data_IF_253913101191
#
_entry.id   IF_253913101191
#
_cell.length_a   1.000
_cell.length_b   1.000
_cell.length_c   1.000
_cell.angle_alpha   90.00
_cell.angle_beta   90.00
_cell.angle_gamma   90.00
#
_symmetry.space_group_name_H-M   'P 1'
#
loop_
_entity.id
_entity.type
_entity.pdbx_description
1 polymer ?
#
# COMPACT_ATOMS: atom_id res chain seq x y z
N UNK A 1 28.12 -21.80 7.95
CA UNK A 1 27.53 -21.77 9.40
C UNK A 1 28.80 -21.24 10.37
N UNK A 2 30.12 -21.68 10.57
CA UNK A 2 30.52 -21.60 11.66
C UNK A 2 31.28 -19.95 11.40
N UNK A 3 31.40 -19.07 10.61
CA UNK A 3 31.92 -17.79 10.31
C UNK A 3 31.29 -16.37 11.15
N UNK A 4 30.02 -16.67 11.33
CA UNK A 4 29.11 -15.61 11.69
C UNK A 4 29.09 -15.70 13.35
N UNK A 5 29.49 -17.03 14.03
CA UNK A 5 28.91 -16.80 15.29
C UNK A 5 29.93 -16.33 16.22
N UNK A 6 31.47 -15.93 15.13
CA UNK A 6 32.66 -14.68 16.38
C UNK A 6 32.76 -13.55 15.06
N UNK A 7 31.77 -12.95 14.38
CA UNK A 7 31.68 -11.85 14.22
C UNK A 7 31.60 -10.91 15.13
N UNK A 8 32.73 -9.40 14.85
CA UNK A 8 32.68 -9.12 16.26
C UNK A 8 31.55 -7.94 15.33
N UNK A 9 31.74 -7.26 14.43
CA UNK A 9 30.91 -6.40 13.60
C UNK A 9 29.70 -6.68 13.05
N UNK A 10 28.93 -6.26 12.39
CA UNK A 10 27.55 -6.15 11.76
C UNK A 10 27.61 -5.31 10.53
N UNK A 11 28.60 -5.21 9.60
CA UNK A 11 29.11 -4.13 8.78
C UNK A 11 29.45 -2.53 9.01
N UNK A 12 28.81 -1.98 7.91
CA UNK A 12 29.03 -0.62 8.07
C UNK A 12 28.18 0.45 7.47
N UNK A 13 27.17 0.94 8.44
CA UNK A 13 25.28 1.60 8.23
C UNK A 13 25.96 2.81 6.99
N UNK A 14 27.03 3.76 6.90
CA UNK A 14 27.05 4.13 5.71
C UNK A 14 27.35 3.75 4.16
N UNK A 15 27.97 2.49 4.30
CA UNK A 15 27.58 1.80 2.97
C UNK A 15 26.45 1.20 2.91
N UNK A 16 25.62 0.33 3.36
CA UNK A 16 24.45 -0.02 3.78
C UNK A 16 23.82 1.19 3.25
N UNK A 17 23.58 2.15 4.03
CA UNK A 17 22.54 3.33 3.38
C UNK A 17 22.95 3.84 1.79
N UNK A 18 24.16 3.86 1.72
CA UNK A 18 24.67 4.48 0.25
C UNK A 18 24.02 3.61 -0.87
N UNK A 19 24.71 2.39 -0.62
CA UNK A 19 24.29 1.42 -1.76
C UNK A 19 22.97 1.04 -1.74
N UNK A 20 22.00 1.07 -0.51
CA UNK A 20 20.38 1.05 -1.14
C UNK A 20 19.62 1.99 -1.30
N UNK A 21 20.34 3.38 -1.31
CA UNK A 21 19.75 4.69 -1.81
C UNK A 21 19.92 4.75 -3.31
N UNK A 22 21.25 4.40 -3.95
CA UNK A 22 21.71 4.62 -4.82
C UNK A 22 21.72 3.71 -5.75
N UNK A 23 21.48 2.49 -5.30
CA UNK A 23 21.51 1.56 -6.41
C UNK A 23 19.88 0.43 -6.09
N UNK A 24 19.23 0.48 -5.26
CA UNK A 24 18.08 -0.11 -5.29
C UNK A 24 17.09 0.91 -5.13
N UNK A 25 16.45 1.88 -4.21
CA UNK A 25 15.45 2.82 -4.45
C UNK A 25 15.34 4.15 -5.37
N UNK A 26 16.77 4.79 -5.55
CA UNK A 26 16.95 5.29 -6.69
C UNK A 26 16.50 4.88 -8.28
N UNK A 27 17.06 4.29 -8.72
CA UNK A 27 16.46 3.73 -9.88
C UNK A 27 15.46 3.08 -10.08
N UNK A 28 15.07 2.23 -8.84
CA UNK A 28 13.46 1.73 -9.14
C UNK A 28 12.08 2.64 -8.69
N UNK A 29 12.89 3.72 -8.28
CA UNK A 29 11.79 5.07 -8.18
C UNK A 29 11.86 6.04 -9.68
N UNK A 30 12.84 6.16 -10.07
CA UNK A 30 12.87 6.69 -11.52
C UNK A 30 11.87 6.13 -12.82
N UNK A 31 12.38 4.46 -12.75
CA UNK A 31 11.51 3.75 -13.35
C UNK A 31 10.41 3.64 -13.03
N UNK A 32 9.82 3.96 -11.85
CA UNK A 32 8.54 4.23 -11.33
C UNK A 32 7.49 5.06 -11.83
N UNK A 33 8.68 6.49 -11.26
CA UNK A 33 8.34 7.69 -11.30
C UNK A 33 7.98 7.77 -12.76
N UNK A 34 8.58 7.64 -13.87
CA UNK A 34 8.84 7.76 -15.15
C UNK A 34 7.70 7.43 -16.01
N UNK A 35 6.95 5.14 -15.35
CA UNK A 35 5.80 4.93 -15.77
C UNK A 35 4.58 5.43 -15.33
N UNK A 36 4.47 6.07 -14.11
CA UNK A 36 3.67 6.75 -13.33
C UNK A 36 3.12 7.89 -13.98
N UNK A 37 4.47 8.78 -14.57
CA UNK A 37 4.21 10.11 -15.62
C UNK A 37 3.91 9.71 -16.89
N UNK A 38 4.07 8.45 -17.47
CA UNK A 38 3.57 8.25 -18.75
C UNK A 38 1.78 7.79 -18.37
N UNK A 39 1.19 7.45 -17.37
CA UNK A 39 0.15 7.12 -17.15
C UNK A 39 -0.97 8.57 -16.53
N UNK A 40 -0.19 9.72 -16.66
CA UNK A 40 -0.70 10.95 -16.02
C UNK A 40 -0.32 11.32 -15.11
N UNK A 41 0.13 10.93 -14.31
CA UNK A 41 0.89 11.62 -12.81
C UNK A 41 1.44 12.72 -13.25
N UNK A 42 0.99 14.06 -12.40
CA UNK A 42 1.57 15.01 -12.49
C UNK A 42 3.58 15.20 -12.09
N UNK A 43 4.05 15.73 -13.09
CA UNK A 43 5.49 15.78 -12.61
C UNK A 43 5.62 16.97 -13.44
N UNK A 44 5.79 18.28 -12.50
CA UNK A 44 5.35 19.63 -12.87
C UNK A 44 6.77 20.83 -12.01
N UNK A 45 7.02 21.70 -12.59
CA UNK A 45 7.77 22.71 -12.02
C UNK A 45 7.21 24.09 -11.93
N UNK A 46 6.12 24.28 -12.40
CA UNK A 46 5.04 25.06 -12.86
C UNK A 46 4.14 25.82 -11.47
N UNK A 47 3.93 26.70 -12.01
CA UNK A 47 3.11 27.12 -10.98
C UNK A 47 2.01 26.60 -11.01
N UNK A 48 1.03 27.11 -9.88
CA UNK A 48 -0.34 26.36 -9.67
C UNK A 48 -1.40 27.56 -11.43
N UNK A 49 -2.21 26.59 -11.84
CA UNK A 49 -3.00 26.57 -13.03
C UNK A 49 -4.23 27.10 -12.35
N UNK A 50 -4.84 28.13 -12.63
CA UNK A 50 -6.27 28.77 -12.77
C UNK A 50 -7.21 28.28 -13.82
N UNK A 51 -7.91 27.54 -14.06
CA UNK A 51 -8.53 26.97 -15.01
C UNK A 51 -9.78 27.34 -14.95
N UNK A 52 -10.95 28.10 -15.96
CA UNK A 52 -11.87 28.72 -15.74
C UNK A 52 -13.16 27.21 -16.26
N UNK A 53 -13.69 27.11 -15.26
CA UNK A 53 -15.32 25.80 -15.53
C UNK A 53 -15.52 26.34 -17.26
N UNK A 54 -16.47 25.13 -17.43
CA UNK A 54 -16.92 24.76 -18.35
C UNK A 54 -18.51 25.31 -17.82
N UNK A 55 -19.02 24.98 -16.79
CA UNK A 55 -20.16 24.84 -16.29
C UNK A 55 -19.98 25.72 -14.51
N UNK A 56 -20.22 26.82 -14.34
CA UNK A 56 -20.42 27.46 -12.99
C UNK A 56 -21.15 26.61 -12.31
N UNK A 57 -20.48 26.41 -10.44
CA UNK A 57 -21.29 25.81 -9.54
C UNK A 57 -21.20 27.37 -8.47
N UNK A 58 -21.54 26.50 -7.60
CA UNK A 58 -21.99 27.41 -5.95
C UNK A 58 -20.98 26.61 -4.95
N UNK A 59 -20.39 27.68 -4.38
CA UNK A 59 -19.75 27.20 -3.09
C UNK A 59 -20.83 26.61 -1.94
N UNK A 60 -20.97 26.07 -0.72
CA UNK A 60 -21.27 25.80 0.69
C UNK A 60 -21.95 27.43 1.02
N UNK A 61 -21.31 28.63 0.57
CA UNK A 61 -22.17 29.81 0.92
C UNK A 61 -22.66 30.37 -0.48
N UNK A 62 -23.13 29.44 -0.90
CA UNK A 62 -24.08 30.40 -2.30
C UNK A 62 -23.47 30.70 -3.25
N UNK A 63 -21.74 31.10 -3.30
CA UNK A 63 -21.22 31.96 -4.00
C UNK A 63 -20.72 31.22 -5.39
N UNK A 64 -20.98 32.22 -6.25
CA UNK A 64 -20.38 31.17 -7.94
C UNK A 64 -18.95 31.15 -8.03
N UNK A 65 -18.80 29.83 -8.07
CA UNK A 65 -17.52 29.71 -8.47
C UNK A 65 -17.48 29.08 -10.08
N UNK A 66 -16.54 29.89 -10.62
CA UNK A 66 -16.30 29.50 -12.24
C UNK A 66 -15.14 29.20 -12.49
N UNK A 67 -14.42 29.93 -11.19
CA UNK A 67 -12.79 29.03 -12.00
C UNK A 67 -12.31 27.94 -10.76
N UNK A 68 -11.50 26.87 -11.08
CA UNK A 68 -10.73 26.00 -10.01
C UNK A 68 -9.66 26.11 -10.41
N UNK A 69 -8.36 26.15 -9.23
CA UNK A 69 -6.94 26.41 -8.94
C UNK A 69 -6.45 24.65 -8.73
N UNK A 70 -5.76 24.36 -9.96
CA UNK A 70 -5.08 23.05 -10.15
C UNK A 70 -3.65 22.77 -9.55
N UNK A 71 -3.33 22.48 -8.54
CA UNK A 71 -2.39 22.00 -7.52
C UNK A 71 -1.41 21.34 -8.73
N UNK A 72 -0.09 22.23 -8.69
CA UNK A 72 0.88 21.08 -9.64
C UNK A 72 2.28 21.17 -8.66
N UNK A 73 3.21 20.46 -9.51
CA UNK A 73 4.13 19.76 -8.28
C UNK A 73 5.10 18.55 -9.09
N UNK A 74 5.79 18.61 -8.41
CA UNK A 74 6.93 17.39 -8.98
C UNK A 74 5.87 15.86 -8.25
N UNK A 75 5.31 15.26 -8.16
CA UNK A 75 4.59 14.46 -7.75
C UNK A 75 4.99 13.23 -8.00
N UNK A 76 4.97 12.95 -9.40
CA UNK A 76 5.65 11.69 -9.52
C UNK A 76 6.45 10.90 -9.29
N UNK A 77 7.29 11.94 -8.98
CA UNK A 77 9.22 11.31 -8.15
C UNK A 77 8.54 11.30 -6.69
N UNK A 78 8.10 12.08 -6.22
CA UNK A 78 7.78 11.82 -4.52
C UNK A 78 6.60 10.04 -3.88
N UNK A 79 5.73 10.17 -5.33
CA UNK A 79 4.68 9.01 -5.54
C UNK A 79 5.72 7.81 -5.64
N UNK A 80 6.70 7.88 -7.00
CA UNK A 80 7.78 6.33 -6.94
C UNK A 80 8.28 6.17 -5.54
N UNK A 81 8.82 6.80 -4.43
CA UNK A 81 9.65 6.72 -3.72
C UNK A 81 8.66 6.66 -2.54
N UNK A 82 7.47 7.14 -2.14
CA UNK A 82 6.39 6.78 -1.16
C UNK A 82 6.08 5.20 -1.48
N UNK A 83 5.91 5.16 -2.57
CA UNK A 83 5.05 3.73 -2.34
C UNK A 83 6.27 1.85 -2.41
N UNK A 84 7.72 2.55 -3.22
CA UNK A 84 8.71 1.80 -2.93
C UNK A 84 9.21 1.51 -1.46
N UNK A 85 9.65 2.34 -0.81
CA UNK A 85 9.69 2.92 0.10
C UNK A 85 8.79 2.52 1.47
N UNK A 86 8.04 2.12 1.09
CA UNK A 86 6.35 1.89 2.21
C UNK A 86 6.24 3.59 3.31
N UNK A 87 6.31 5.01 2.58
CA UNK A 87 6.04 5.64 3.44
C UNK A 87 4.74 6.37 3.21
N UNK A 88 4.18 6.05 2.21
CA UNK A 88 2.67 6.89 1.68
C UNK A 88 2.59 7.91 2.22
N UNK A 89 3.64 9.00 2.41
CA UNK A 89 3.01 10.51 2.63
C UNK A 89 2.67 10.97 0.69
N UNK A 90 1.18 11.14 1.12
CA UNK A 90 0.69 11.96 -0.53
C UNK A 90 1.56 13.05 -0.75
N UNK A 91 1.28 13.55 -1.93
CA UNK A 91 1.46 14.86 -2.32
C UNK A 91 0.57 15.75 -2.27
N UNK A 92 -0.79 15.01 -2.40
CA UNK A 92 -2.11 15.71 -1.96
C UNK A 92 -2.62 15.75 -1.14
N UNK A 93 -3.99 16.09 -0.68
CA UNK A 93 -4.65 15.60 0.62
C UNK A 93 -5.02 14.20 0.54
N UNK A 94 -5.88 14.43 -0.73
CA UNK A 94 -6.67 12.60 -0.78
C UNK A 94 -5.67 11.23 -1.10
N UNK A 95 -4.05 11.85 -1.45
CA UNK A 95 -3.53 10.76 -1.27
C UNK A 95 -3.39 10.00 -2.54
N UNK A 96 -3.47 8.62 -2.58
CA UNK A 96 -3.60 8.21 -3.75
C UNK A 96 -5.17 7.88 -4.16
N UNK A 97 -5.99 8.20 -3.94
CA UNK A 97 -6.94 8.43 -4.38
C UNK A 97 -7.11 10.00 -5.13
N UNK A 98 -6.07 10.76 -5.10
CA UNK A 98 -6.28 12.37 -5.94
C UNK A 98 -5.74 11.85 -7.40
N UNK A 99 -6.61 11.99 -8.55
CA UNK A 99 -5.95 12.01 -9.89
C UNK A 99 -4.95 12.39 -10.37
N UNK A 100 -4.15 13.29 -9.44
CA UNK A 100 -2.81 13.48 -9.98
C UNK A 100 -1.94 12.67 -9.12
N UNK A 101 -2.15 11.76 -8.54
CA UNK A 101 -1.46 10.94 -8.05
C UNK A 101 -1.43 9.36 -8.88
N UNK A 102 -2.74 9.10 -8.93
CA UNK A 102 -2.99 7.84 -9.21
C UNK A 102 -4.09 7.51 -10.33
N UNK A 103 -3.92 8.37 -11.38
CA UNK A 103 -4.81 8.40 -12.63
C UNK A 103 -5.55 7.33 -13.36
N UNK A 104 -5.04 6.43 -13.07
CA UNK A 104 -5.36 5.24 -13.93
C UNK A 104 -5.47 3.53 -13.30
N UNK A 105 -6.17 2.73 -13.43
CA UNK A 105 -6.38 1.10 -13.17
C UNK A 105 -4.82 0.56 -13.27
N UNK A 106 -4.07 1.06 -14.59
CA UNK A 106 -2.38 0.70 -14.60
C UNK A 106 -1.50 1.13 -13.72
N UNK A 107 -1.72 2.55 -13.52
CA UNK A 107 -1.25 3.77 -12.33
C UNK A 107 -1.51 2.82 -10.78
N UNK A 108 -2.48 2.48 -10.17
CA UNK A 108 -3.15 1.79 -9.12
C UNK A 108 -1.98 0.43 -9.48
N UNK A 109 -1.96 -0.19 -10.31
CA UNK A 109 -1.57 -1.36 -10.21
C UNK A 109 -0.37 -1.75 -9.78
N UNK A 110 0.62 -0.77 -10.62
CA UNK A 110 2.15 -0.32 -10.32
C UNK A 110 2.62 -0.30 -9.10
N UNK A 111 1.59 1.30 -8.40
CA UNK A 111 1.87 1.56 -7.12
C UNK A 111 1.53 0.51 -5.88
N UNK A 112 0.46 -0.32 -6.44
CA UNK A 112 0.15 -1.44 -5.23
C UNK A 112 1.53 -2.39 -5.26
N UNK A 113 1.66 -2.97 -6.55
CA UNK A 113 2.79 -3.69 -6.62
C UNK A 113 4.18 -3.52 -6.18
N UNK A 114 4.29 -1.92 -5.93
CA UNK A 114 5.53 -1.65 -5.69
C UNK A 114 5.30 -1.06 -4.29
N UNK A 115 4.24 -1.47 -3.11
CA UNK A 115 3.69 -1.52 -1.73
C UNK A 115 4.68 -2.65 -1.16
N UNK A 116 4.50 -3.81 -1.94
CA UNK A 116 4.99 -5.21 -1.60
C UNK A 116 6.14 -5.46 -2.15
N UNK A 117 6.54 -5.34 -3.14
CA UNK A 117 7.97 -5.13 -3.93
C UNK A 117 9.15 -5.52 -2.93
N UNK A 118 9.53 -4.69 -2.42
CA UNK A 118 10.49 -4.82 -1.29
C UNK A 118 10.77 -5.13 -0.22
N UNK A 119 9.65 -5.27 0.71
CA UNK A 119 9.63 -6.22 1.77
C UNK A 119 9.56 -7.79 1.28
N UNK A 120 8.87 -8.20 -0.05
CA UNK A 120 8.69 -9.38 -0.72
C UNK A 120 10.01 -10.08 -0.79
N UNK A 121 10.72 -8.69 -1.33
CA UNK A 121 11.83 -8.88 -1.96
C UNK A 121 13.41 -9.48 -0.66
N UNK A 122 12.83 -8.95 0.14
CA UNK A 122 14.02 -8.98 1.39
C UNK A 122 14.07 -10.34 1.84
N UNK A 123 12.64 -11.11 1.80
CA UNK A 123 12.22 -12.52 2.43
C UNK A 123 13.25 -13.18 1.62
N UNK A 124 13.15 -13.62 0.52
CA UNK A 124 14.36 -13.94 -0.28
C UNK A 124 15.36 -13.72 -0.01
N UNK A 125 15.37 -12.24 0.14
CA UNK A 125 17.05 -12.13 0.08
C UNK A 125 17.75 -12.74 1.25
N UNK A 126 17.08 -12.57 2.56
CA UNK A 126 17.06 -13.47 3.94
C UNK A 126 17.29 -14.86 3.74
N UNK A 127 16.86 -15.51 3.02
CA UNK A 127 17.10 -16.98 2.85
C UNK A 127 17.97 -16.97 2.35
N UNK A 128 18.20 -16.02 0.86
CA UNK A 128 19.69 -16.21 0.33
C UNK A 128 20.87 -16.09 0.91
N UNK A 129 21.06 -15.22 2.15
CA UNK A 129 22.24 -15.22 2.92
C UNK A 129 22.58 -16.01 4.17
N UNK A 130 20.77 -16.69 4.62
CA UNK A 130 21.48 -17.51 5.56
C UNK A 130 22.10 -18.77 4.76
N UNK A 131 21.47 -19.04 3.72
CA UNK A 131 22.18 -19.74 2.62
C UNK A 131 21.39 -21.12 2.22
N UNK A 132 20.10 -21.05 3.02
CA UNK A 132 18.98 -21.65 3.00
C UNK A 132 17.43 -21.01 2.46
N UNK A 133 17.20 -21.08 0.63
CA UNK A 133 15.98 -20.26 0.04
C UNK A 133 14.87 -20.81 0.87
N UNK A 134 14.49 -21.64 1.13
CA UNK A 134 13.38 -22.80 1.74
C UNK A 134 12.78 -21.40 3.08
N UNK A 135 13.66 -21.15 3.85
CA UNK A 135 13.27 -20.29 4.76
C UNK A 135 13.00 -18.94 4.82
N UNK A 136 13.07 -17.94 3.48
CA UNK A 136 12.92 -17.12 3.06
C UNK A 136 11.51 -17.55 2.26
N UNK A 137 11.46 -18.50 2.03
CA UNK A 137 9.97 -18.79 1.21
C UNK A 137 9.25 -19.02 2.48
N UNK A 138 9.46 -19.99 3.19
CA UNK A 138 8.78 -20.22 4.60
C UNK A 138 7.80 -18.92 5.13
N UNK A 139 8.90 -17.75 5.24
CA UNK A 139 8.60 -16.21 6.12
C UNK A 139 7.21 -15.90 5.08
N UNK A 140 8.05 -15.81 3.60
CA UNK A 140 6.79 -15.14 2.81
C UNK A 140 5.45 -16.12 2.58
N UNK A 141 5.40 -17.32 2.79
CA UNK A 141 4.27 -18.17 3.04
C UNK A 141 3.27 -17.66 4.11
N UNK A 142 4.10 -17.97 5.12
CA UNK A 142 3.00 -17.83 6.45
C UNK A 142 2.86 -16.07 6.50
N UNK A 143 3.15 -15.41 6.16
CA UNK A 143 2.83 -13.96 5.89
C UNK A 143 1.49 -13.98 4.75
N UNK A 144 1.78 -14.53 3.43
CA UNK A 144 1.11 -14.77 2.51
C UNK A 144 -0.72 -15.02 2.65
N UNK A 145 -0.46 -16.39 3.48
CA UNK A 145 -1.27 -17.22 3.60
C UNK A 145 -2.25 -16.92 5.31
N UNK A 146 -1.99 -15.48 5.96
CA UNK A 146 -2.46 -14.40 7.01
C UNK A 146 -2.94 -13.45 5.72
N UNK A 147 -2.38 -12.37 5.03
CA UNK A 147 -2.51 -11.56 4.15
C UNK A 147 -3.78 -12.08 3.37
N UNK A 148 -4.08 -12.96 2.55
CA UNK A 148 -4.74 -13.38 1.31
C UNK A 148 -6.62 -13.51 1.92
N UNK A 149 -6.67 -14.49 3.41
CA UNK A 149 -8.22 -14.33 3.63
C UNK A 149 -8.57 -13.61 4.10
N UNK A 150 -7.55 -12.52 5.07
CA UNK A 150 -8.04 -11.08 5.46
C UNK A 150 -8.22 -9.93 4.14
N UNK A 151 -7.82 -10.44 3.02
CA UNK A 151 -8.13 -9.27 2.39
C UNK A 151 -9.13 -9.57 1.35
N UNK A 152 -9.18 -11.33 0.80
CA UNK A 152 -10.55 -11.25 0.24
C UNK A 152 -11.66 -11.06 1.46
N UNK A 153 -11.70 -11.10 2.71
CA UNK A 153 -12.33 -11.07 3.55
C UNK A 153 -13.65 -9.27 3.56
N UNK A 154 -12.34 -8.41 3.45
CA UNK A 154 -12.21 -7.51 3.08
C UNK A 154 -13.11 -6.89 1.91
N UNK A 155 -12.68 -7.43 0.30
CA UNK A 155 -13.26 -7.59 -0.66
C UNK A 155 -14.75 -7.97 -0.37
N UNK A 156 -15.20 -9.75 0.15
CA UNK A 156 -16.23 -9.58 0.25
C UNK A 156 -17.40 -8.92 1.26
N UNK A 157 -16.89 -8.13 2.22
CA UNK A 157 -17.58 -7.03 3.01
C UNK A 157 -18.27 -5.63 2.49
N UNK A 158 -16.64 -5.20 1.63
CA UNK A 158 -16.99 -4.03 0.92
C UNK A 158 -18.43 -4.19 -0.32
N UNK A 159 -17.91 -5.66 -1.10
CA UNK A 159 -18.93 -5.79 -1.66
C UNK A 159 -20.50 -6.54 -1.11
N UNK A 160 -20.48 -6.22 0.20
CA UNK A 160 -21.96 -6.75 0.73
C UNK A 160 -22.78 -5.37 0.39
N UNK A 161 -21.55 -4.18 0.92
CA UNK A 161 -22.43 -2.93 0.74
C UNK A 161 -22.97 -2.14 2.26
N UNK A 162 -23.57 -1.40 1.99
CA UNK A 162 -24.52 -1.04 3.19
C UNK A 162 -25.71 -1.32 3.05
N UNK A 163 -26.60 -1.93 4.21
CA UNK A 163 -28.19 -2.37 4.16
C UNK A 163 -28.61 -0.65 4.26
N UNK A 164 -28.54 0.04 4.55
CA UNK A 164 -29.18 1.61 5.11
C UNK A 164 -29.09 1.66 3.28
N UNK A 165 -28.16 1.50 2.42
CA UNK A 165 -28.64 2.30 1.13
C UNK A 165 -29.91 1.70 0.40
N UNK A 166 -29.60 0.26 0.31
CA UNK A 166 -30.19 -0.89 -0.08
C UNK A 166 -31.91 -0.50 0.41
N UNK A 167 -31.94 -0.25 1.24
CA UNK A 167 -33.06 -0.22 1.86
C UNK A 167 -33.81 1.56 1.85
N UNK A 168 -33.34 2.19 1.08
CA UNK A 168 -33.63 3.36 0.36
C UNK A 168 -34.24 2.99 -0.88
N UNK A 169 -34.02 1.57 -1.81
CA UNK A 169 -34.69 1.65 -2.73
C UNK A 169 -33.05 1.82 -4.15
N UNK A 170 -32.06 2.22 -3.60
CA UNK A 170 -31.17 1.87 -4.49
C UNK A 170 -30.73 0.52 -4.82
N UNK A 171 -30.12 0.46 -6.47
CA UNK A 171 -30.03 -0.81 -6.70
C UNK A 171 -27.89 -1.00 -6.26
N UNK A 172 -28.21 -1.97 -5.33
CA UNK A 172 -26.81 -1.78 -5.30
C UNK A 172 -26.01 -3.28 -5.77
N UNK A 173 -27.30 -3.96 -6.92
CA UNK A 173 -26.37 -5.06 -7.54
C UNK A 173 -24.90 -4.79 -8.31
N UNK A 174 -24.34 -5.52 -8.49
CA UNK A 174 -23.64 -5.19 -9.50
C UNK A 174 -23.93 -5.63 -10.93
N UNK A 175 -23.26 -4.65 -12.00
CA UNK A 175 -23.90 -4.89 -13.21
C UNK A 175 -22.80 -4.41 -14.14
N UNK A 176 -22.96 -4.21 -15.30
CA UNK A 176 -21.96 -3.62 -16.17
C UNK A 176 -21.78 -2.24 -16.25
N UNK A 177 -22.73 -1.43 -15.88
CA UNK A 177 -23.14 0.04 -15.75
C UNK A 177 -22.64 0.46 -14.25
N UNK A 178 -22.41 -0.10 -13.07
CA UNK A 178 -22.05 -0.25 -11.47
C UNK A 178 -21.47 -0.73 -11.21
N UNK A 179 -20.53 -1.09 -10.23
CA UNK A 179 -19.85 -1.79 -9.18
C UNK A 179 -20.78 -2.48 -8.41
N UNK A 180 -21.54 -2.35 -8.11
CA UNK A 180 -22.58 -2.89 -6.54
C UNK A 180 -21.91 -2.26 -5.30
N UNK A 181 -22.88 -2.85 -4.64
CA UNK A 181 -21.56 -2.85 -2.93
C UNK A 181 -21.56 -1.37 -2.30
N UNK A 182 -20.47 -1.43 -1.69
CA UNK A 182 -20.14 0.13 -1.06
C UNK A 182 -19.16 0.86 -1.60
N UNK A 183 -19.60 2.07 -2.13
CA UNK A 183 -18.81 2.85 -2.96
C UNK A 183 -18.94 4.14 -2.46
N UNK A 184 -18.74 4.39 -0.91
CA UNK A 184 -18.76 5.42 -0.06
C UNK A 184 -16.90 5.21 0.29
N UNK A 185 -16.42 6.65 0.06
CA UNK A 185 -15.24 6.18 0.23
C UNK A 185 -14.29 5.59 -0.88
N UNK A 186 -14.86 5.25 -1.90
CA UNK A 186 -14.34 4.80 -3.38
C UNK A 186 -13.87 5.55 -4.52
N UNK A 187 -12.97 5.20 -5.08
CA UNK A 187 -12.85 5.68 -6.52
C UNK A 187 -13.14 4.82 -7.93
N UNK A 188 -14.20 5.57 -8.53
CA UNK A 188 -14.89 5.04 -9.84
C UNK A 188 -13.98 4.43 -10.81
N UNK A 189 -12.84 4.50 -10.62
CA UNK A 189 -11.27 4.55 -11.29
C UNK A 189 -10.96 3.17 -10.74
N UNK A 190 -11.23 2.88 -9.64
CA UNK A 190 -10.40 1.71 -8.90
C UNK A 190 -11.78 0.38 -8.59
N UNK A 191 -12.97 0.98 -8.33
CA UNK A 191 -13.96 0.38 -7.95
C UNK A 191 -13.68 -0.27 -6.54
N UNK A 192 -14.33 -1.30 -6.11
CA UNK A 192 -14.62 -1.83 -4.56
C UNK A 192 -13.61 -2.93 -4.51
N UNK A 193 -12.71 -4.09 -5.41
CA UNK A 193 -12.02 -4.76 -5.33
C UNK A 193 -11.02 -4.24 -5.32
N UNK A 194 -10.53 -3.48 -6.08
CA UNK A 194 -9.14 -2.75 -6.19
C UNK A 194 -9.17 -1.42 -4.57
N UNK A 195 -9.74 -1.24 -4.49
CA UNK A 195 -9.95 -0.29 -2.93
C UNK A 195 -9.93 -1.05 -1.92
N UNK A 196 -10.19 -2.22 -1.73
CA UNK A 196 -10.12 -3.11 -0.84
C UNK A 196 -8.72 -3.91 -1.14
N UNK A 197 -8.13 -4.47 -1.56
CA UNK A 197 -6.95 -4.66 -2.16
C UNK A 197 -5.91 -4.30 -1.67
N UNK A 198 -5.98 -2.84 -2.04
CA UNK A 198 -5.34 -1.63 -1.90
C UNK A 198 -5.02 -0.98 0.00
N UNK A 199 -6.24 -0.92 0.22
CA UNK A 199 -6.24 -0.90 1.75
C UNK A 199 -5.87 -2.34 2.36
N UNK A 200 -6.08 -3.47 2.30
CA UNK A 200 -5.29 -4.50 2.97
C UNK A 200 -3.79 -4.40 2.55
N UNK A 201 -3.17 -4.64 1.48
CA UNK A 201 -1.73 -4.28 1.19
C UNK A 201 -1.38 -2.99 2.09
N UNK A 202 -1.44 -1.90 1.62
CA UNK A 202 -1.28 -0.75 2.52
C UNK A 202 -0.81 -0.57 3.50
N UNK A 203 -1.86 -0.92 4.40
CA UNK A 203 -2.04 -1.44 6.14
C UNK A 203 -0.99 -2.61 6.28
N UNK A 204 -0.78 -3.55 5.78
CA UNK A 204 -0.28 -4.53 5.57
C UNK A 204 1.10 -4.19 5.64
N UNK A 205 1.29 -3.86 4.77
CA UNK A 205 3.17 -3.08 4.11
C UNK A 205 3.67 -2.20 5.24
N UNK A 206 2.53 -1.43 6.42
CA UNK A 206 2.82 -0.13 6.86
C UNK A 206 3.20 0.81 6.08
N UNK A 207 2.24 1.32 4.90
CA UNK A 207 3.01 2.17 3.87
C UNK A 207 1.77 3.41 4.13
N UNK A 208 0.62 3.16 4.51
CA UNK A 208 -0.64 4.08 5.15
C UNK A 208 -0.41 4.92 3.53
N UNK A 209 -0.38 4.87 2.73
CA UNK A 209 -1.12 5.69 1.07
C UNK A 209 -2.67 4.87 1.11
N UNK A 210 -3.58 6.06 0.95
CA UNK A 210 -4.61 5.82 0.77
C UNK A 210 -5.67 5.73 -0.34
N UNK A 211 -5.69 4.68 -1.09
CA UNK A 211 -6.84 5.21 -2.73
C UNK A 211 -7.91 5.24 -2.53
N UNK A 212 -8.72 4.80 -1.01
CA UNK A 212 -9.91 4.65 -0.59
C UNK A 212 -10.21 5.31 1.05
N UNK A 213 -11.10 5.90 1.52
CA UNK A 213 -11.42 6.45 2.67
C UNK A 213 -11.52 5.20 3.39
N UNK A 214 -10.67 4.75 4.31
CA UNK A 214 -10.88 3.70 5.57
C UNK A 214 -12.18 4.00 6.02
N UNK A 215 -12.01 5.22 6.42
CA UNK A 215 -13.40 5.84 7.43
C UNK A 215 -14.61 5.75 7.07
N UNK A 216 -14.63 5.10 5.83
CA UNK A 216 -15.85 5.21 4.86
C UNK A 216 -16.19 3.34 4.41
N UNK A 217 -15.67 2.30 4.75
CA UNK A 217 -15.67 1.66 4.74
C UNK A 217 -16.42 0.89 5.52
N UNK A 218 -17.59 -0.60 5.24
CA UNK A 218 -17.81 -1.21 6.20
C UNK A 218 -17.27 -1.71 7.35
N UNK A 219 -18.30 -2.08 8.62
CA UNK A 219 -17.26 -2.46 9.53
C UNK A 219 -16.11 -3.68 9.55
N UNK A 220 -16.69 -4.21 8.99
CA UNK A 220 -15.95 -5.75 8.83
C UNK A 220 -14.54 -5.45 7.41
N UNK A 221 -15.20 -4.41 6.68
CA UNK A 221 -14.09 -4.34 5.91
C UNK A 221 -12.89 -3.26 6.28
N UNK A 222 -13.31 -2.31 7.17
CA UNK A 222 -12.62 -1.65 8.23
C UNK A 222 -11.77 -2.43 9.37
N UNK A 223 -12.51 -3.44 9.90
CA UNK A 223 -11.69 -4.49 10.38
C UNK A 223 -10.42 -4.79 10.04
N UNK A 224 -10.56 -5.36 9.04
CA UNK A 224 -9.40 -6.05 7.98
C UNK A 224 -7.81 -4.96 7.85
N UNK A 225 -7.89 -3.61 7.52
CA UNK A 225 -6.92 -3.06 8.01
C UNK A 225 -6.30 -2.73 9.21
N UNK A 226 -7.46 -2.70 10.05
CA UNK A 226 -7.21 -2.43 11.41
C UNK A 226 -6.53 -3.28 12.12
N UNK A 227 -7.06 -4.50 11.78
CA UNK A 227 -6.43 -5.86 12.62
C UNK A 227 -4.85 -5.76 12.09
N UNK A 228 -4.66 -5.89 10.53
CA UNK A 228 -3.01 -5.76 9.65
C UNK A 228 -2.31 -5.08 10.73
N UNK A 229 -2.54 -3.54 10.90
CA UNK A 229 -1.65 -2.30 11.61
C UNK A 229 -1.35 -2.91 13.07
N UNK A 230 -2.96 -3.89 13.62
CA UNK A 230 -2.17 -4.28 15.16
C UNK A 230 -2.23 -5.17 15.06
N UNK A 231 -1.39 -6.06 14.14
CA UNK A 231 -0.31 -7.51 14.48
C UNK A 231 1.20 -6.74 14.17
N UNK A 232 1.10 -5.56 14.37
CA UNK A 232 2.00 -4.99 14.54
C UNK A 232 3.12 -4.76 13.45
N UNK A 233 2.22 -5.07 12.08
CA UNK A 233 2.60 -4.16 10.80
C UNK A 233 3.90 -5.48 10.33
N UNK A 234 3.34 -6.96 10.61
CA UNK A 234 4.56 -8.20 10.43
C UNK A 234 4.32 -9.05 9.59
N UNK A 235 3.35 -8.88 8.51
CA UNK A 235 2.92 -9.14 7.59
C UNK A 235 3.23 -8.51 5.99
N UNK A 236 4.44 -9.35 5.24
CA UNK A 236 5.12 -8.07 4.17
C UNK A 236 5.50 -6.79 5.47
N UNK A 237 4.75 -6.30 6.20
CA UNK A 237 5.12 -4.64 6.39
C UNK A 237 6.12 -3.62 6.09
N UNK A 238 6.95 -2.80 6.70
CA UNK A 238 7.44 -1.87 5.89
C UNK A 238 8.73 -2.30 5.43
N UNK A 239 9.27 -1.56 4.83
CA UNK A 239 10.71 -2.32 3.73
C UNK A 239 11.69 -2.23 5.00
N UNK A 240 12.14 -3.18 4.90
CA UNK A 240 13.04 -3.73 6.47
C UNK A 240 12.42 -3.51 7.66
N UNK A 241 11.60 -3.15 7.63
CA UNK A 241 10.58 -3.27 8.98
C UNK A 241 9.66 -4.25 9.76
N UNK A 242 9.27 -4.83 8.66
CA UNK A 242 8.21 -6.17 8.35
C UNK A 242 8.84 -7.50 8.55
N UNK A 243 10.16 -7.30 7.86
CA UNK A 243 11.06 -8.73 7.94
C UNK A 243 11.97 -8.55 9.46
N UNK A 244 12.36 -7.91 10.21
CA UNK A 244 12.62 -7.67 11.22
C UNK A 244 11.80 -8.19 12.66
N UNK A 245 10.20 -7.78 12.28
CA UNK A 245 9.36 -7.72 13.59
C UNK A 245 8.91 -8.92 12.85
N UNK A 246 8.99 -9.85 11.63
CA UNK A 246 8.44 -11.16 11.71
C UNK A 246 9.33 -12.32 11.77
N UNK A 247 10.70 -11.82 12.28
CA UNK A 247 11.94 -12.63 12.08
C UNK A 247 11.67 -12.85 14.16
N UNK A 248 11.31 -11.80 14.98
CA UNK A 248 11.34 -11.73 16.48
C UNK A 248 10.03 -12.85 16.52
N UNK A 249 8.59 -12.66 15.43
CA UNK A 249 8.11 -13.61 16.01
C UNK A 249 8.19 -15.10 15.68
N UNK A 250 9.09 -15.40 14.43
CA UNK A 250 9.76 -16.96 14.29
C UNK A 250 10.26 -17.09 15.44
N UNK A 251 11.48 -16.37 15.94
CA UNK A 251 12.24 -16.90 17.07
C UNK A 251 11.71 -17.28 18.06
N UNK A 252 10.36 -16.52 18.93
CA UNK A 252 9.46 -16.55 19.79
C UNK A 252 8.79 -17.92 18.93
N UNK A 253 8.07 -18.27 18.19
CA UNK A 253 7.36 -19.25 17.47
C UNK A 253 8.37 -20.79 17.39
N UNK A 254 9.52 -20.36 17.15
CA UNK A 254 10.48 -21.71 17.55
C UNK A 254 11.10 -21.86 18.51
N UNK A 255 11.03 -21.08 19.59
CA UNK A 255 11.24 -21.25 21.19
C UNK A 255 10.11 -21.82 22.04
N UNK A 256 9.25 -21.41 21.65
CA UNK A 256 7.50 -22.72 21.99
C UNK A 256 7.99 -23.40 21.66
N UNK A 257 7.84 -24.02 20.10
CA UNK A 257 7.46 -25.35 19.86
C UNK A 257 9.01 -26.24 20.43
N UNK A 258 10.34 -25.62 20.56
CA UNK A 258 11.11 -26.31 20.99
C UNK A 258 10.98 -26.55 22.24
N UNK A 259 10.82 -25.75 23.15
CA UNK A 259 9.34 -26.16 24.57
C UNK A 259 8.56 -27.29 24.54
N UNK A 260 7.77 -27.18 23.97
CA UNK A 260 6.74 -28.48 23.42
C UNK A 260 7.93 -29.36 23.44
N UNK A 261 8.49 -29.61 22.23
CA UNK A 261 9.19 -31.11 22.42
C UNK A 261 10.55 -31.21 23.11
N UNK A 262 10.74 -30.13 24.08
CA UNK A 262 11.92 -30.72 24.95
C UNK A 262 13.35 -30.67 24.28
N UNK A 263 13.24 -29.72 23.20
CA UNK A 263 14.80 -29.81 23.06
C UNK A 263 14.45 -27.50 22.64
N UNK A 264 16.52 -27.86 22.91
CA UNK A 264 16.84 -26.31 22.88
C UNK A 264 17.04 -25.94 21.18
#
# INVERSE_FOLDING_TARGET
HHALRTAQTIGNFRVDMTRTTLYILLPLSIVLALALSAQGVVQSFGSYRTVALVQATSDASGNAVTQQVLPLGPAASQIAIKQLGTNGGGFFNTNSAHPFENPTPLSNLLEMLSLLLIPAALCYTFGKMVGDTRQGWAILAAMTIIFIPLMLGAVAAEQSGNPHIAALGVDTLASATQPGGNMEGKETRFGITNSAIWASATTAASNGSVNAMHDSFTPLGGLVPMFLMKLGEVIYGGAGSGLYGMLVFAIIAVFVAGLMVGRT
#
